data_IF_792577179948
#
_entry.id   IF_792577179948
#
_cell.length_a   1.000
_cell.length_b   1.000
_cell.length_c   1.000
_cell.angle_alpha   90.00
_cell.angle_beta   90.00
_cell.angle_gamma   90.00
#
_symmetry.space_group_name_H-M   'P 1'
#
loop_
_entity.id
_entity.type
_entity.pdbx_description
1 polymer ?
#
# COMPACT_ATOMS: atom_id res chain seq x y z
N UNK A 1 -0.16 28.47 5.66
CA UNK A 1 -0.63 28.80 4.71
C UNK A 1 0.34 29.95 4.16
N UNK A 2 0.71 29.80 3.00
CA UNK A 2 1.92 30.60 2.41
C UNK A 2 1.54 32.14 1.73
N UNK A 3 1.97 32.70 1.67
CA UNK A 3 1.98 34.01 1.05
C UNK A 3 1.70 34.13 -0.22
N UNK A 4 1.25 34.82 -1.19
CA UNK A 4 1.42 34.62 -2.95
C UNK A 4 2.72 34.87 -3.23
N UNK A 5 3.54 35.71 -2.63
CA UNK A 5 5.13 36.10 -3.05
C UNK A 5 5.88 34.92 -2.45
N UNK A 6 5.64 34.01 -1.61
CA UNK A 6 6.74 32.81 -0.84
C UNK A 6 6.14 31.65 -2.09
N UNK A 7 5.07 31.37 -2.21
CA UNK A 7 4.50 30.50 -3.09
C UNK A 7 4.95 30.50 -4.72
N UNK A 8 5.18 31.93 -4.91
CA UNK A 8 5.26 32.76 -6.21
C UNK A 8 7.10 32.52 -6.49
N UNK A 9 7.79 32.28 -5.58
CA UNK A 9 9.12 32.07 -4.96
C UNK A 9 9.48 30.74 -5.26
N UNK A 10 8.93 29.86 -4.47
CA UNK A 10 9.01 28.39 -4.35
C UNK A 10 9.09 27.99 -5.47
N UNK A 11 7.59 28.84 -6.33
CA UNK A 11 7.23 27.95 -7.71
C UNK A 11 8.63 27.90 -8.98
N UNK A 12 9.06 29.29 -9.14
CA UNK A 12 10.02 29.69 -9.91
C UNK A 12 11.39 29.12 -9.55
N UNK A 13 11.67 28.73 -8.57
CA UNK A 13 12.80 28.09 -7.74
C UNK A 13 12.71 26.37 -7.46
N UNK A 14 11.31 26.10 -7.83
CA UNK A 14 11.96 24.51 -8.47
C UNK A 14 11.91 24.45 -9.84
N UNK A 15 10.74 25.32 -10.53
CA UNK A 15 10.84 25.20 -11.85
C UNK A 15 12.57 25.39 -12.39
N UNK A 16 13.31 26.35 -11.85
CA UNK A 16 14.68 26.56 -12.13
C UNK A 16 15.48 25.16 -12.04
N UNK A 17 14.98 24.67 -10.55
CA UNK A 17 16.33 23.80 -10.43
C UNK A 17 15.85 22.47 -11.35
N UNK A 18 14.61 22.24 -12.17
CA UNK A 18 14.17 20.92 -13.33
C UNK A 18 14.83 21.25 -14.31
N UNK A 19 15.16 22.59 -14.53
CA UNK A 19 15.16 23.58 -16.16
C UNK A 19 17.51 23.35 -16.18
N UNK A 20 17.54 23.54 -15.10
CA UNK A 20 19.13 23.90 -15.42
C UNK A 20 20.17 22.60 -14.83
N UNK A 21 20.76 22.08 -16.05
CA UNK A 21 21.87 21.25 -16.45
C UNK A 21 22.64 21.01 -15.34
N UNK A 22 23.04 22.35 -15.17
CA UNK A 22 24.11 22.41 -13.57
C UNK A 22 23.04 23.55 -12.15
N UNK A 23 23.13 23.07 -11.21
CA UNK A 23 22.11 23.77 -10.15
C UNK A 23 22.91 25.05 -9.52
N UNK A 24 22.79 25.97 -10.22
CA UNK A 24 22.57 27.26 -9.37
C UNK A 24 22.61 27.40 -8.16
N UNK A 25 23.34 28.03 -7.52
CA UNK A 25 23.58 28.42 -5.53
C UNK A 25 22.21 28.38 -5.24
N UNK A 26 21.30 29.69 -5.70
CA UNK A 26 20.45 30.45 -5.25
C UNK A 26 19.14 29.19 -5.45
N UNK A 27 19.35 28.32 -6.43
CA UNK A 27 18.22 27.15 -6.66
C UNK A 27 18.90 26.34 -5.44
N UNK A 28 19.98 25.69 -5.03
CA UNK A 28 20.44 24.78 -4.35
C UNK A 28 19.98 25.36 -2.69
N UNK A 29 19.90 26.60 -2.83
CA UNK A 29 19.88 27.52 -1.26
C UNK A 29 18.25 26.88 -1.15
N UNK A 30 17.54 27.26 -1.86
CA UNK A 30 15.52 27.06 -2.01
C UNK A 30 15.83 25.60 -1.91
N UNK A 31 16.06 24.39 -2.54
CA UNK A 31 16.17 23.32 -2.20
C UNK A 31 16.34 22.87 -0.62
N UNK A 32 17.40 23.27 -0.61
CA UNK A 32 17.87 22.83 0.97
C UNK A 32 16.89 23.43 1.77
N UNK A 33 16.27 24.57 1.70
CA UNK A 33 15.64 25.57 2.32
C UNK A 33 13.95 24.31 2.58
N UNK A 34 13.76 23.98 1.39
CA UNK A 34 12.52 23.45 1.46
C UNK A 34 12.52 21.76 2.32
N UNK A 35 14.15 21.10 2.00
CA UNK A 35 14.16 19.82 2.78
C UNK A 35 14.28 19.59 4.10
N UNK A 36 14.64 21.24 4.25
CA UNK A 36 14.36 21.62 6.04
C UNK A 36 13.22 21.10 6.60
N UNK A 37 12.29 22.11 5.92
CA UNK A 37 11.30 22.09 6.62
C UNK A 37 10.51 20.97 6.34
N UNK A 38 10.18 19.92 5.46
CA UNK A 38 10.15 19.16 5.28
C UNK A 38 10.52 17.87 6.88
N UNK A 39 12.07 18.21 6.72
CA UNK A 39 12.60 17.45 8.15
C UNK A 39 11.97 17.55 9.32
N UNK A 40 11.77 19.13 9.07
CA UNK A 40 11.00 19.49 10.65
C UNK A 40 9.79 19.23 10.83
N UNK A 41 8.87 19.16 10.02
CA UNK A 41 7.70 18.40 9.49
C UNK A 41 7.61 17.01 10.15
N UNK A 42 8.69 16.28 9.73
CA UNK A 42 8.59 15.04 10.15
C UNK A 42 8.89 14.64 11.04
N UNK A 43 10.06 15.50 11.78
CA UNK A 43 10.39 15.57 13.11
C UNK A 43 8.80 15.38 14.32
N UNK A 44 8.17 16.79 13.92
CA UNK A 44 6.78 16.43 14.40
C UNK A 44 5.75 15.46 14.12
N UNK A 45 5.85 14.84 13.23
CA UNK A 45 4.73 13.87 13.10
C UNK A 45 5.15 12.76 13.83
N UNK A 46 6.76 12.61 14.06
CA UNK A 46 7.17 11.03 15.08
C UNK A 46 6.70 11.71 16.17
N UNK A 47 6.33 12.56 16.77
CA UNK A 47 5.88 12.65 18.36
C UNK A 47 4.52 12.26 18.35
N UNK A 48 3.98 11.97 17.29
CA UNK A 48 2.79 11.56 17.47
C UNK A 48 2.46 10.02 17.13
N UNK A 49 1.68 9.72 17.72
CA UNK A 49 1.74 8.01 17.44
C UNK A 49 0.26 7.62 16.47
N UNK A 50 -0.96 8.11 16.94
CA UNK A 50 -2.27 8.18 16.24
C UNK A 50 -1.67 8.22 14.82
N UNK A 51 -2.08 7.36 13.72
CA UNK A 51 -1.97 8.03 12.23
C UNK A 51 -3.48 8.74 11.43
N UNK A 52 -4.08 8.26 12.38
CA UNK A 52 -5.43 9.78 12.38
C UNK A 52 -4.79 11.11 12.62
N UNK A 53 -4.35 10.95 13.93
CA UNK A 53 -4.02 12.49 14.06
C UNK A 53 -2.79 13.02 13.27
N UNK A 54 -2.02 12.37 12.93
CA UNK A 54 -0.83 12.38 11.40
C UNK A 54 -1.41 12.96 10.26
N UNK A 55 -2.32 12.05 9.74
CA UNK A 55 -3.10 12.47 8.83
C UNK A 55 -3.38 13.73 8.48
N UNK A 56 -4.11 14.17 9.83
CA UNK A 56 -4.92 15.50 9.94
C UNK A 56 -3.43 16.97 10.17
N UNK A 57 -2.79 16.34 10.59
CA UNK A 57 -1.25 17.58 10.61
C UNK A 57 -0.57 17.59 9.15
N UNK A 58 -0.54 15.85 8.54
CA UNK A 58 0.09 16.32 7.56
C UNK A 58 -0.56 17.29 6.13
N UNK A 59 -2.47 17.02 6.60
CA UNK A 59 -3.10 17.86 5.36
C UNK A 59 -3.33 19.02 5.93
N UNK A 60 -2.51 20.09 7.04
CA UNK A 60 -2.71 21.20 7.42
C UNK A 60 -1.02 21.66 6.97
N UNK A 61 -0.18 20.94 6.94
CA UNK A 61 1.02 21.04 6.50
C UNK A 61 1.31 21.16 4.75
N UNK A 62 0.49 20.28 4.34
CA UNK A 62 0.18 20.22 2.43
C UNK A 62 0.74 21.20 1.74
N UNK A 63 -0.49 22.64 2.17
CA UNK A 63 -0.60 23.42 1.56
C UNK A 63 0.84 24.76 1.67
N UNK A 64 1.47 24.61 2.25
CA UNK A 64 2.92 24.99 2.54
C UNK A 64 4.38 24.57 1.38
N UNK A 65 3.98 23.64 0.19
CA UNK A 65 4.88 23.09 -0.45
C UNK A 65 4.06 23.10 -1.62
N UNK A 66 2.84 23.93 -1.94
CA UNK A 66 2.38 24.05 -3.04
C UNK A 66 2.90 25.00 -3.77
N UNK A 67 4.04 25.89 -3.99
CA UNK A 67 4.79 26.60 -4.70
C UNK A 67 5.83 25.34 -4.83
N UNK A 68 6.50 24.78 -4.46
CA UNK A 68 7.53 23.92 -5.04
C UNK A 68 6.74 22.44 -5.76
N UNK A 69 5.39 22.22 -5.42
CA UNK A 69 5.10 20.94 -6.06
C UNK A 69 4.47 22.12 -7.56
N UNK A 70 4.25 23.00 -7.90
CA UNK A 70 3.53 23.77 -9.15
C UNK A 70 4.98 23.52 -9.58
N UNK A 71 5.86 23.98 -9.44
CA UNK A 71 7.27 24.35 -10.13
C UNK A 71 8.29 23.49 -10.69
N UNK A 72 8.05 22.69 -9.66
CA UNK A 72 8.59 20.86 -9.95
C UNK A 72 7.42 20.46 -11.15
N UNK A 73 6.59 19.86 -10.98
CA UNK A 73 5.32 19.45 -11.91
C UNK A 73 5.69 20.52 -13.34
N UNK A 74 5.41 21.98 -13.04
CA UNK A 74 5.60 22.63 -14.62
C UNK A 74 7.08 22.49 -15.32
N UNK A 75 8.03 21.93 -14.22
CA UNK A 75 9.50 21.89 -14.81
C UNK A 75 9.31 20.80 -15.74
N UNK A 76 8.67 19.90 -15.76
CA UNK A 76 8.41 18.36 -16.00
C UNK A 76 10.02 17.74 -16.51
N UNK A 77 10.86 18.05 -15.34
CA UNK A 77 12.36 17.35 -15.72
C UNK A 77 12.56 15.73 -15.11
N UNK A 78 11.83 14.97 -14.29
CA UNK A 78 11.99 14.11 -14.41
C UNK A 78 13.67 13.72 -12.90
N UNK A 79 13.98 15.00 -12.61
CA UNK A 79 15.03 14.83 -11.81
C UNK A 79 14.48 14.70 -10.53
N UNK A 80 15.28 13.69 -9.77
CA UNK A 80 14.97 13.45 -8.05
C UNK A 80 15.02 14.53 -7.15
N UNK A 81 13.59 14.35 -6.77
CA UNK A 81 12.99 15.09 -5.66
C UNK A 81 12.16 14.32 -4.12
N UNK A 82 13.29 14.42 -3.18
CA UNK A 82 12.68 13.74 -1.94
C UNK A 82 11.91 14.66 -1.46
N UNK A 83 11.39 15.47 -1.74
CA UNK A 83 10.33 16.53 -1.33
C UNK A 83 9.00 15.68 -1.99
N UNK A 84 8.68 15.67 -3.38
CA UNK A 84 7.61 15.25 -4.33
C UNK A 84 7.18 13.82 -3.58
N UNK A 85 8.31 13.24 -3.90
CA UNK A 85 7.86 11.49 -3.44
C UNK A 85 7.24 11.47 -2.27
N UNK A 86 8.16 12.31 -0.82
CA UNK A 86 7.35 12.03 0.44
C UNK A 86 5.94 12.88 0.32
N UNK A 87 5.67 14.14 -0.61
CA UNK A 87 4.41 15.02 -0.61
C UNK A 87 3.25 13.51 -0.86
N UNK A 88 3.83 13.20 -2.49
CA UNK A 88 2.98 12.18 -2.45
C UNK A 88 2.53 11.36 -1.51
N UNK A 89 3.34 10.26 -0.62
CA UNK A 89 2.62 9.59 -0.16
C UNK A 89 1.95 10.16 1.20
N UNK A 90 2.23 11.57 1.73
CA UNK A 90 1.47 12.18 2.75
C UNK A 90 0.20 12.24 2.22
N UNK A 91 0.01 12.89 1.07
CA UNK A 91 -1.64 12.79 -0.03
C UNK A 91 -2.38 11.93 0.08
N UNK A 92 -1.42 10.38 -0.09
CA UNK A 92 -2.09 9.31 0.05
C UNK A 92 -3.05 8.77 1.02
N UNK A 93 -1.85 9.59 2.72
CA UNK A 93 -2.12 8.89 4.06
C UNK A 93 -3.18 10.28 4.64
N UNK A 94 -3.31 11.42 3.51
CA UNK A 94 -4.37 12.46 4.13
C UNK A 94 -5.95 12.08 3.70
N UNK A 95 -5.87 10.90 2.27
CA UNK A 95 -6.92 10.54 1.25
C UNK A 95 -6.96 11.88 0.59
N UNK A 96 -6.28 12.81 0.56
CA UNK A 96 -6.44 13.63 -1.10
C UNK A 96 -6.15 13.67 -1.98
N UNK A 97 -6.99 12.76 -2.26
CA UNK A 97 -6.84 12.01 -4.25
C UNK A 97 -6.72 12.72 -5.35
N UNK A 98 -6.82 14.29 -5.64
CA UNK A 98 -6.53 15.04 -6.18
C UNK A 98 -5.35 15.02 -6.14
N UNK A 99 -4.28 15.60 -4.94
CA UNK A 99 -2.92 15.73 -5.18
C UNK A 99 -2.37 14.51 -5.39
N UNK A 100 -2.81 13.50 -4.45
CA UNK A 100 -2.20 12.04 -4.63
C UNK A 100 -1.67 11.35 -6.08
N UNK A 101 -3.01 11.69 -6.87
CA UNK A 101 -2.86 11.26 -8.20
C UNK A 101 -2.40 12.38 -9.26
N UNK A 102 -2.42 14.34 -9.08
CA UNK A 102 -0.99 14.57 -9.35
C UNK A 102 0.09 14.35 -9.19
N UNK A 103 0.29 14.16 -8.03
CA UNK A 103 2.26 13.75 -7.76
C UNK A 103 2.84 12.25 -8.22
N UNK A 104 1.47 11.63 -8.17
CA UNK A 104 0.99 9.93 -8.56
C UNK A 104 2.12 9.71 -9.64
N UNK A 105 1.17 10.39 -10.72
CA UNK A 105 1.48 10.64 -12.33
C UNK A 105 2.85 10.83 -12.66
N UNK A 106 3.57 12.37 -11.90
CA UNK A 106 4.78 12.44 -12.16
C UNK A 106 5.88 11.71 -11.70
N UNK A 107 5.74 11.20 -10.27
CA UNK A 107 6.04 10.03 -9.80
C UNK A 107 6.35 8.95 -10.61
N UNK A 108 5.41 8.30 -10.74
CA UNK A 108 5.88 6.97 -11.70
C UNK A 108 6.08 7.12 -12.97
N UNK A 109 6.01 8.10 -13.55
CA UNK A 109 5.94 8.28 -15.33
C UNK A 109 7.20 8.60 -15.19
N UNK A 110 8.13 9.06 -14.71
CA UNK A 110 9.36 9.88 -14.33
C UNK A 110 10.24 8.89 -13.58
N UNK A 111 10.05 7.92 -12.77
CA UNK A 111 10.31 6.50 -12.19
C UNK A 111 11.04 7.22 -11.01
N UNK A 112 10.70 7.97 -10.45
CA UNK A 112 11.37 8.79 -9.31
C UNK A 112 11.25 8.10 -7.87
N UNK A 113 12.37 7.27 -7.56
CA UNK A 113 12.77 6.06 -6.28
C UNK A 113 12.63 6.73 -5.40
N UNK A 114 11.62 6.27 -4.44
CA UNK A 114 10.81 6.50 -2.69
C UNK A 114 12.55 6.28 -2.45
N UNK A 115 12.27 6.96 -0.91
CA UNK A 115 13.54 6.88 0.06
C UNK A 115 13.38 5.42 0.87
N UNK A 116 14.80 4.25 0.61
CA UNK A 116 14.70 3.32 1.00
C UNK A 116 14.74 3.08 2.88
N UNK A 117 14.94 3.86 3.38
CA UNK A 117 14.66 3.84 4.63
C UNK A 117 13.76 4.16 5.22
N UNK A 118 12.44 4.71 4.20
CA UNK A 118 10.71 5.05 4.42
C UNK A 118 10.20 4.11 3.99
N UNK A 119 11.12 3.42 2.68
CA UNK A 119 9.75 2.69 2.05
C UNK A 119 10.62 1.78 1.84
N UNK A 120 9.87 0.50 1.52
CA UNK A 120 10.21 -1.03 1.20
C UNK A 120 10.18 -1.26 -0.03
N UNK A 121 8.83 -0.53 -0.96
CA UNK A 121 8.07 -0.54 -2.00
C UNK A 121 8.13 0.86 -3.29
N UNK A 122 8.57 0.66 -4.48
CA UNK A 122 8.63 1.38 -5.10
C UNK A 122 7.07 2.39 -5.17
N UNK A 123 7.49 2.85 -6.05
CA UNK A 123 6.41 4.15 -6.23
C UNK A 123 4.77 3.54 -6.62
N UNK A 124 4.76 2.65 -7.71
CA UNK A 124 3.96 2.28 -8.54
C UNK A 124 2.89 1.10 -7.19
N UNK A 125 3.68 0.36 -6.79
CA UNK A 125 3.34 -0.61 -5.72
C UNK A 125 2.64 0.52 -4.93
N UNK A 126 3.18 1.57 -3.88
CA UNK A 126 2.80 2.21 -2.92
C UNK A 126 1.37 3.02 -3.53
N UNK A 127 1.16 3.60 -4.47
CA UNK A 127 0.32 4.28 -5.15
C UNK A 127 -0.53 3.01 -5.27
N UNK A 128 -1.00 2.21 -6.38
CA UNK A 128 -2.01 1.23 -6.51
C UNK A 128 -2.26 0.62 -5.10
N UNK A 129 -1.49 -0.21 -4.19
CA UNK A 129 -1.29 -0.61 -2.64
C UNK A 129 -2.46 1.03 -1.78
N UNK A 130 -2.20 1.63 -1.42
CA UNK A 130 -2.44 2.59 -0.80
C UNK A 130 -3.54 3.32 -0.61
N UNK A 131 -3.72 3.37 -2.50
CA UNK A 131 -5.05 4.23 -2.94
C UNK A 131 -6.52 3.28 -2.39
N UNK A 132 -5.98 1.58 -2.49
CA UNK A 132 -6.81 0.59 -3.19
C UNK A 132 -7.26 0.47 -1.34
N UNK A 133 -5.96 0.11 -0.46
CA UNK A 133 -6.49 -0.18 1.25
C UNK A 133 -8.08 0.28 1.46
N UNK A 134 -8.32 1.40 1.78
CA UNK A 134 -9.39 2.50 2.38
C UNK A 134 -10.87 1.84 1.55
N UNK A 135 -10.48 1.72 0.33
CA UNK A 135 -12.36 1.19 -0.30
C UNK A 135 -12.08 -0.21 0.08
N UNK A 136 -11.06 -1.12 0.20
CA UNK A 136 -11.29 -2.18 0.40
C UNK A 136 -11.42 -2.18 2.07
N UNK A 137 -11.09 -1.40 2.86
CA UNK A 137 -11.24 -1.83 4.38
C UNK A 137 -12.80 -1.40 4.16
N UNK A 138 -12.94 -0.41 3.93
CA UNK A 138 -14.90 0.33 3.64
C UNK A 138 -15.80 -1.17 3.29
N UNK A 139 -15.19 -1.49 2.24
CA UNK A 139 -16.16 -2.38 1.72
C UNK A 139 -16.49 -4.29 2.78
N UNK A 140 -15.36 -4.15 3.16
CA UNK A 140 -14.95 -5.59 4.20
C UNK A 140 -15.60 -4.75 5.88
N UNK A 141 -15.57 -3.69 6.06
CA UNK A 141 -16.37 -3.13 7.52
C UNK A 141 -17.78 -2.56 7.31
N UNK A 142 -18.62 -2.22 6.39
CA UNK A 142 -19.90 -1.89 5.71
C UNK A 142 -20.17 -2.82 3.95
N UNK A 143 -20.64 -3.52 3.83
CA UNK A 143 -21.69 -4.32 3.01
C UNK A 143 -21.83 -3.34 2.25
N UNK A 144 -22.44 -2.32 3.07
CA UNK A 144 -24.09 -1.76 1.98
C UNK A 144 -23.06 -0.19 1.83
N UNK A 145 -21.94 0.05 1.94
CA UNK A 145 -21.67 1.47 1.87
C UNK A 145 -21.36 1.65 0.38
N UNK A 146 -21.93 2.87 -0.07
CA UNK A 146 -21.45 3.34 -1.24
C UNK A 146 -20.21 3.83 -1.48
N UNK A 147 -19.37 2.64 -3.09
CA UNK A 147 -17.81 3.08 -3.30
C UNK A 147 -18.35 3.37 -4.46
N UNK A 148 -18.93 3.85 -4.91
CA UNK A 148 -19.28 4.57 -6.56
C UNK A 148 -18.23 5.69 -6.62
N UNK A 149 -18.23 6.69 -5.67
CA UNK A 149 -17.14 8.01 -5.35
C UNK A 149 -15.78 7.39 -5.51
N UNK A 150 -15.00 6.40 -5.53
CA UNK A 150 -14.00 5.75 -5.61
C UNK A 150 -14.11 5.68 -7.13
N UNK A 151 -14.44 5.11 -7.87
CA UNK A 151 -14.15 4.79 -9.33
C UNK A 151 -13.21 5.51 -10.43
N UNK A 152 -13.71 6.65 -10.09
CA UNK A 152 -12.84 7.76 -10.99
C UNK A 152 -11.13 7.81 -10.66
N UNK A 153 -11.14 8.04 -8.89
CA UNK A 153 -9.93 7.82 -8.52
C UNK A 153 -9.18 6.48 -8.75
N UNK A 154 -9.91 5.65 -8.75
CA UNK A 154 -9.18 3.55 -8.97
C UNK A 154 -8.40 3.83 -10.45
N UNK A 155 -9.64 4.07 -11.45
CA UNK A 155 -9.39 4.43 -12.51
C UNK A 155 -7.81 4.85 -13.28
N UNK A 156 -7.89 6.30 -12.32
CA UNK A 156 -6.78 7.23 -13.16
C UNK A 156 -5.46 5.87 -12.30
N UNK A 157 -5.67 5.88 -11.12
CA UNK A 157 -4.87 5.16 -10.86
C UNK A 157 -3.83 4.11 -11.24
N UNK A 158 -5.31 3.02 -11.88
CA UNK A 158 -5.25 1.95 -13.12
C UNK A 158 -4.42 2.91 -14.31
N UNK A 159 -4.64 3.76 -14.80
CA UNK A 159 -4.04 4.42 -16.00
C UNK A 159 -2.38 4.51 -15.60
N UNK A 160 -2.36 5.02 -14.54
CA UNK A 160 -0.83 5.71 -13.95
C UNK A 160 -0.10 4.46 -13.72
N UNK A 161 -0.55 3.43 -13.82
CA UNK A 161 0.73 2.05 -13.26
C UNK A 161 0.10 1.19 -14.78
N UNK A 162 -0.32 1.03 -15.65
CA UNK A 162 -0.41 0.63 -16.67
C UNK A 162 0.83 0.33 -17.37
N UNK A 163 0.88 -1.11 -17.89
CA UNK A 163 2.33 -1.76 -17.88
C UNK A 163 3.66 -1.56 -17.50
N UNK A 164 3.33 -0.91 -15.82
CA UNK A 164 4.46 -0.83 -14.94
C UNK A 164 4.80 -2.53 -14.17
N UNK A 165 5.50 -2.31 -13.79
CA UNK A 165 6.17 -3.67 -13.06
C UNK A 165 5.30 -3.76 -11.67
N UNK A 166 5.11 -4.18 -11.16
CA UNK A 166 4.43 -4.37 -9.53
C UNK A 166 3.87 -6.00 -9.32
N UNK A 167 4.00 -6.47 -7.82
CA UNK A 167 3.22 -7.70 -7.34
C UNK A 167 2.30 -8.07 -8.07
N UNK A 168 1.77 -9.29 -8.27
CA UNK A 168 0.54 -9.79 -8.52
C UNK A 168 -0.76 -9.31 -7.57
N UNK A 169 -0.07 -9.70 -6.22
CA UNK A 169 -0.93 -9.53 -5.18
C UNK A 169 -0.99 -7.88 -4.95
N UNK A 170 -0.30 -6.71 -5.93
CA UNK A 170 -0.91 -5.59 -5.36
C UNK A 170 -1.85 -5.24 -6.86
N UNK A 171 -1.42 -5.79 -7.86
CA UNK A 171 -2.33 -5.46 -8.84
C UNK A 171 -3.67 -5.87 -9.12
N UNK A 172 -3.95 -7.28 -8.00
CA UNK A 172 -4.71 -8.33 -7.28
C UNK A 172 -5.69 -7.20 -6.82
N UNK A 173 -4.91 -6.55 -5.54
CA UNK A 173 -6.06 -5.34 -4.87
C UNK A 173 -6.38 -4.27 -5.34
N UNK A 174 -5.33 -3.82 -6.72
CA UNK A 174 -6.17 -2.64 -7.33
C UNK A 174 -7.54 -3.19 -8.38
N UNK A 175 -7.48 -4.35 -8.99
CA UNK A 175 -8.66 -4.81 -9.15
C UNK A 175 -9.67 -5.23 -8.33
N UNK A 176 -9.68 -5.45 -7.58
CA UNK A 176 -10.52 -6.29 -6.38
C UNK A 176 -11.09 -4.57 -6.25
N UNK A 177 -10.43 -3.65 -5.58
CA UNK A 177 -11.05 -2.28 -5.16
C UNK A 177 -11.89 -1.57 -6.16
N UNK A 178 -11.28 -1.43 -7.33
CA UNK A 178 -12.37 -1.21 -8.68
C UNK A 178 -13.38 -1.85 -8.77
N UNK A 179 -13.71 -3.49 -8.85
CA UNK A 179 -15.13 -4.44 -8.79
C UNK A 179 -15.55 -3.65 -7.56
N UNK A 180 -15.17 -3.26 -6.43
CA UNK A 180 -15.51 -2.70 -5.46
C UNK A 180 -16.37 -1.71 -5.50
N UNK A 181 -16.32 -0.87 -6.25
CA UNK A 181 -16.56 0.74 -6.73
C UNK A 181 -17.82 0.69 -7.57
N UNK A 182 -17.56 -0.53 -8.26
CA UNK A 182 -18.54 -0.74 -9.45
C UNK A 182 -19.61 -2.04 -9.05
N UNK A 183 -19.71 -3.01 -8.25
CA UNK A 183 -20.56 -3.58 -7.41
C UNK A 183 -21.97 -3.24 -7.12
N UNK A 184 -22.39 -2.02 -6.82
CA UNK A 184 -23.70 -1.58 -6.53
C UNK A 184 -24.28 -0.45 -7.82
N UNK A 185 -23.43 -0.72 -9.09
CA UNK A 185 -23.78 0.05 -10.22
C UNK A 185 -25.52 -0.94 -10.77
N UNK A 186 -26.35 0.02 -11.26
CA UNK A 186 -27.34 -0.45 -11.41
C UNK A 186 -27.49 -0.92 -13.08
N UNK A 187 -26.60 -0.77 -13.89
CA UNK A 187 -26.56 -0.96 -15.42
C UNK A 187 -25.95 -1.86 -15.39
N UNK A 188 -26.21 -3.08 -16.32
CA UNK A 188 -25.73 -4.49 -16.87
C UNK A 188 -24.12 -4.30 -17.11
N UNK A 189 -23.88 -3.22 -17.59
CA UNK A 189 -22.31 -3.16 -18.13
C UNK A 189 -21.37 -3.01 -17.15
N UNK A 190 -21.85 -1.70 -16.11
CA UNK A 190 -20.93 -1.69 -15.14
C UNK A 190 -20.87 -2.78 -13.77
N UNK A 191 -21.70 -3.89 -13.94
CA UNK A 191 -21.94 -4.42 -13.20
C UNK A 191 -20.94 -6.06 -14.09
N UNK A 192 -20.76 -6.10 -14.94
CA UNK A 192 -20.15 -6.65 -16.18
C UNK A 192 -18.77 -6.86 -15.87
N UNK A 193 -18.40 -5.63 -16.13
CA UNK A 193 -17.22 -4.80 -15.67
C UNK A 193 -16.65 -5.70 -14.18
N UNK A 194 -17.15 -4.82 -13.14
CA UNK A 194 -16.88 -5.16 -12.01
C UNK A 194 -16.87 -6.51 -11.45
N UNK A 195 -17.26 -8.20 -12.07
CA UNK A 195 -17.19 -9.26 -12.64
C UNK A 195 -15.67 -9.57 -13.39
N UNK A 196 -15.46 -8.88 -14.50
CA UNK A 196 -14.13 -9.00 -15.11
C UNK A 196 -13.12 -9.10 -14.22
N UNK A 197 -13.32 -7.50 -13.71
CA UNK A 197 -12.35 -6.90 -12.49
C UNK A 197 -11.82 -7.94 -11.42
N UNK A 198 -12.96 -8.94 -10.79
CA UNK A 198 -13.02 -9.72 -9.76
C UNK A 198 -12.36 -10.80 -9.84
N UNK A 199 -12.53 -11.22 -11.41
CA UNK A 199 -12.09 -12.50 -11.93
C UNK A 199 -10.66 -12.50 -12.13
N UNK A 200 -10.15 -10.92 -12.80
CA UNK A 200 -9.08 -10.54 -12.83
C UNK A 200 -8.34 -11.05 -11.83
N UNK A 201 -8.21 -10.10 -10.44
CA UNK A 201 -8.27 -10.03 -9.37
C UNK A 201 -7.91 -11.60 -8.85
N UNK A 202 -8.68 -12.71 -8.64
CA UNK A 202 -8.66 -14.03 -8.35
C UNK A 202 -7.76 -14.53 -9.60
N UNK A 203 -7.37 -14.20 -10.78
CA UNK A 203 -6.45 -14.59 -11.27
C UNK A 203 -4.92 -14.81 -11.51
N UNK A 204 -5.00 -13.43 -10.58
CA UNK A 204 -3.50 -12.89 -10.39
C UNK A 204 -3.27 -13.02 -8.61
N UNK A 205 -4.49 -13.43 -7.81
CA UNK A 205 -4.55 -13.77 -6.75
C UNK A 205 -5.36 -14.59 -6.34
N UNK A 206 -5.12 -16.16 -6.45
CA UNK A 206 -6.21 -16.82 -5.71
C UNK A 206 -6.61 -16.65 -4.23
N UNK A 207 -6.00 -16.21 -3.10
CA UNK A 207 -6.16 -15.73 -1.80
C UNK A 207 -6.95 -14.13 -2.05
N UNK A 208 -7.07 -13.51 -3.00
CA UNK A 208 -7.49 -12.65 -3.30
C UNK A 208 -9.34 -12.38 -2.56
N UNK A 209 -10.31 -13.88 -2.13
CA UNK A 209 -11.31 -13.65 -1.48
C UNK A 209 -12.17 -13.28 -2.14
N UNK A 210 -12.64 -13.19 -3.24
CA UNK A 210 -13.59 -12.67 -3.90
C UNK A 210 -14.52 -13.57 -4.64
N UNK A 211 -14.60 -14.32 -4.10
CA UNK A 211 -15.62 -15.98 -4.82
C UNK A 211 -17.13 -15.72 -4.44
N UNK A 212 -17.39 -15.31 -3.20
CA UNK A 212 -18.74 -14.78 -3.47
C UNK A 212 -19.19 -13.68 -4.04
N UNK A 213 -18.40 -12.64 -4.00
CA UNK A 213 -18.79 -11.38 -5.09
C UNK A 213 -18.78 -11.70 -6.58
N UNK A 214 -18.18 -12.69 -7.18
CA UNK A 214 -18.11 -13.26 -8.01
C UNK A 214 -19.63 -14.32 -8.55
N UNK A 215 -19.83 -15.10 -8.20
CA UNK A 215 -21.14 -15.34 -7.63
C UNK A 215 -22.15 -14.89 -7.55
N UNK A 216 -22.24 -13.90 -6.90
CA UNK A 216 -23.29 -13.03 -6.60
C UNK A 216 -23.24 -11.88 -7.99
N UNK A 217 -22.69 -11.17 -8.66
CA UNK A 217 -22.74 -10.81 -9.34
C UNK A 217 -23.09 -11.63 -11.15
N UNK A 218 -22.45 -12.77 -11.25
CA UNK A 218 -23.12 -13.35 -11.68
C UNK A 218 -24.37 -14.15 -12.41
N UNK A 219 -24.87 -14.14 -10.55
CA UNK A 219 -26.29 -14.39 -10.94
C UNK A 219 -27.62 -13.24 -11.11
N UNK A 220 -26.59 -11.60 -10.56
CA UNK A 220 -27.28 -10.52 -10.80
C UNK A 220 -27.54 -10.36 -12.52
N UNK A 221 -26.08 -10.45 -12.74
CA UNK A 221 -25.99 -10.21 -14.34
C UNK A 221 -27.60 -11.11 -15.23
N UNK A 222 -27.46 -12.53 -14.52
CA UNK A 222 -28.04 -13.41 -15.64
C UNK A 222 -29.93 -12.98 -15.65
N UNK A 223 -30.10 -12.48 -13.96
CA UNK A 223 -31.65 -12.01 -14.04
C UNK A 223 -31.18 -10.51 -14.96
N UNK A 224 -30.87 -9.57 -15.07
CA UNK A 224 -30.73 -8.26 -15.77
C UNK A 224 -30.60 -8.52 -17.37
N UNK A 225 -29.86 -9.77 -17.78
CA UNK A 225 -29.89 -9.84 -18.76
C UNK A 225 -30.59 -11.66 -19.30
N UNK A 226 -31.85 -11.85 -19.58
CA UNK A 226 -32.54 -12.49 -19.43
C UNK A 226 -32.47 -13.02 -20.92
N UNK A 227 -31.60 -13.66 -21.59
CA UNK A 227 -31.52 -14.18 -22.97
C UNK A 227 -29.81 -14.21 -23.75
N UNK A 228 -29.34 -14.29 -22.58
CA UNK A 228 -27.90 -14.95 -22.85
C UNK A 228 -27.38 -16.59 -22.67
N UNK A 229 -28.53 -17.48 -22.94
CA UNK A 229 -28.09 -18.70 -22.87
C UNK A 229 -27.99 -19.24 -24.15
N UNK A 230 -26.61 -19.99 -24.27
CA UNK A 230 -26.51 -21.00 -25.00
C UNK A 230 -25.10 -21.71 -23.94
N UNK A 231 -25.30 -22.55 -23.12
CA UNK A 231 -24.43 -23.85 -22.94
C UNK A 231 -25.05 -24.34 -21.72
N UNK A 232 -24.93 -25.83 -21.83
CA UNK A 232 -26.42 -26.83 -21.71
C UNK A 232 -26.06 -26.87 -20.02
N UNK A 233 -27.39 -27.12 -19.67
CA UNK A 233 -27.51 -27.61 -17.82
C UNK A 233 -26.72 -29.11 -18.16
N UNK A 234 -25.67 -29.59 -17.33
CA UNK A 234 -25.73 -30.47 -16.95
C UNK A 234 -26.68 -31.25 -15.86
N UNK A 235 -27.73 -32.34 -16.14
CA UNK A 235 -28.72 -32.28 -15.56
C UNK A 235 -27.83 -33.21 -14.22
N UNK A 236 -28.68 -33.37 -13.21
CA UNK A 236 -28.61 -34.15 -12.12
C UNK A 236 -28.73 -36.02 -11.91
N UNK A 237 -28.14 -37.04 -11.84
CA UNK A 237 -28.12 -38.38 -11.98
C UNK A 237 -28.02 -38.08 -10.19
N UNK A 238 -29.41 -38.90 -9.79
CA UNK A 238 -29.13 -39.22 -8.08
C UNK A 238 -28.77 -40.71 -8.51
N UNK A 239 -28.13 -41.01 -6.99
CA UNK A 239 -28.71 -42.63 -6.05
C UNK A 239 -29.24 -43.83 -6.75
N UNK A 240 -28.30 -44.69 -6.44
CA UNK A 240 -28.58 -46.15 -5.82
C UNK A 240 -27.16 -46.54 -5.02
N UNK A 241 -27.89 -47.43 -4.11
CA UNK A 241 -27.37 -47.45 -2.91
C UNK A 241 -26.85 -48.84 -2.10
N UNK A 242 -25.99 -48.85 -1.00
CA UNK A 242 -25.88 -50.41 -0.48
C UNK A 242 -24.62 -51.20 -0.69
N UNK A 243 -24.06 -51.97 -0.02
CA UNK A 243 -23.97 -52.62 1.55
C UNK A 243 -22.85 -52.47 1.97
N UNK A 244 -22.38 -52.36 3.23
CA UNK A 244 -21.94 -53.46 4.38
C UNK A 244 -20.34 -53.58 4.46
N UNK A 245 -19.64 -53.55 5.08
CA UNK A 245 -18.70 -54.86 5.73
C UNK A 245 -17.55 -54.54 6.28
N UNK A 246 -17.01 -54.52 7.41
CA UNK A 246 -15.83 -54.17 8.12
C UNK A 246 -16.52 -55.34 9.29
N UNK A 247 -15.51 -55.64 10.39
CA UNK A 247 -14.15 -56.17 10.11
C UNK A 247 -14.10 -57.51 10.52
N UNK A 248 -13.05 -58.50 10.65
CA UNK A 248 -11.94 -58.33 12.25
C UNK A 248 -10.90 -58.64 12.49
N UNK A 249 -10.05 -57.90 13.60
CA UNK A 249 -8.52 -58.11 13.94
C UNK A 249 -8.94 -59.49 14.64
N UNK A 250 -7.28 -59.82 14.55
CA UNK A 250 -6.15 -60.16 15.56
C UNK A 250 -4.80 -60.72 15.07
N UNK A 251 -3.56 -60.78 15.44
CA UNK A 251 -3.10 -60.38 16.63
C UNK A 251 -1.45 -61.14 16.56
N UNK A 252 -0.58 -60.21 16.75
CA UNK A 252 1.07 -60.74 17.69
C UNK A 252 1.66 -61.65 16.53
N UNK A 253 3.53 -61.33 16.87
CA UNK A 253 4.31 -60.78 17.99
C UNK A 253 5.68 -60.91 16.82
N UNK A 254 6.67 -60.16 17.85
CA UNK A 254 7.76 -59.75 17.92
C UNK A 254 9.24 -60.48 17.02
N UNK A 255 9.89 -58.86 16.82
CA UNK A 255 11.42 -59.12 17.53
C UNK A 255 12.39 -58.21 16.64
N UNK A 256 13.25 -57.62 17.23
CA UNK A 256 14.05 -56.90 17.05
C UNK A 256 15.43 -57.75 16.69
N UNK A 257 16.37 -56.69 16.07
CA UNK A 257 17.66 -55.83 17.32
C UNK A 257 18.00 -54.70 16.63
N UNK A 258 18.48 -54.03 17.74
CA UNK A 258 18.86 -52.43 16.89
C UNK A 258 20.21 -52.08 16.92
N UNK A 259 20.50 -51.09 16.02
CA UNK A 259 21.34 -49.94 16.54
C UNK A 259 21.33 -48.53 16.82
N UNK A 260 22.20 -47.86 17.04
CA UNK A 260 22.45 -46.35 18.14
C UNK A 260 22.46 -45.50 17.46
N UNK A 261 21.67 -44.07 17.66
CA UNK A 261 22.19 -42.36 18.42
C UNK A 261 22.32 -41.43 16.99
N UNK A 262 22.46 -40.45 17.30
CA UNK A 262 22.71 -39.69 18.53
C UNK A 262 21.75 -38.31 17.68
N UNK A 263 20.65 -37.47 18.55
CA UNK A 263 20.33 -36.15 18.60
C UNK A 263 21.07 -34.74 19.35
N UNK A 264 20.85 -34.70 18.65
CA UNK A 264 21.65 -32.91 20.10
C UNK A 264 20.77 -31.62 19.90
N UNK A 265 20.38 -31.46 21.42
CA UNK A 265 19.29 -30.41 21.65
C UNK A 265 19.47 -29.65 22.52
N UNK A 266 20.37 -28.62 22.99
CA UNK A 266 20.93 -27.79 24.09
C UNK A 266 20.13 -26.34 24.07
N UNK A 267 19.43 -26.83 25.36
CA UNK A 267 19.15 -25.59 26.19
C UNK A 267 19.46 -25.92 27.46
N UNK A 268 20.25 -24.37 28.12
CA UNK A 268 19.80 -24.16 29.35
C UNK A 268 20.82 -22.56 29.96
N UNK A 269 20.70 -22.03 30.53
CA UNK A 269 19.79 -21.38 31.44
C UNK A 269 20.67 -20.28 32.31
N UNK A 270 19.78 -19.37 32.52
CA UNK A 270 19.58 -18.24 33.11
C UNK A 270 20.19 -18.46 34.88
N UNK A 271 21.05 -17.54 35.19
CA UNK A 271 21.26 -17.06 36.88
C UNK A 271 22.27 -15.67 37.05
N UNK A 272 21.53 -14.94 37.48
CA UNK A 272 21.83 -13.52 38.28
C UNK A 272 22.71 -13.94 39.33
N UNK A 273 23.65 -12.65 39.10
CA UNK A 273 23.95 -12.38 40.97
C UNK A 273 24.84 -10.93 40.57
N UNK A 274 23.99 -9.42 41.23
CA UNK A 274 24.96 -8.54 41.63
C UNK A 274 25.30 -8.68 43.20
N UNK A 275 26.57 -8.11 43.42
CA UNK A 275 26.68 -6.87 44.16
C UNK A 275 27.75 -5.72 44.05
N UNK A 276 27.14 -4.71 45.34
CA UNK A 276 27.97 -3.31 45.51
C UNK A 276 29.42 -3.27 45.92
N UNK A 277 30.36 -2.60 45.86
CA UNK A 277 31.01 -1.93 46.55
C UNK A 277 32.08 -0.44 46.18
N UNK A 278 31.44 0.40 46.96
CA UNK A 278 32.25 1.77 46.97
C UNK A 278 33.91 2.17 47.95
N UNK A 279 34.55 3.17 47.08
CA UNK A 279 35.92 3.87 47.75
C UNK A 279 37.10 4.00 46.80
N UNK A 280 37.01 5.68 47.02
CA UNK A 280 37.37 6.31 48.06
C UNK A 280 38.70 7.67 46.83
N UNK A 281 37.87 8.66 46.98
CA UNK A 281 38.41 9.94 46.90
C UNK A 281 40.27 10.17 47.10
N UNK A 282 41.23 10.43 46.38
CA UNK A 282 42.40 11.57 47.06
C UNK A 282 42.57 12.67 46.03
N UNK A 283 42.56 13.59 46.40
CA UNK A 283 42.87 14.99 45.80
C UNK A 283 44.72 15.08 46.09
N UNK A 284 44.75 15.33 44.95
CA UNK A 284 46.65 16.12 45.73
C UNK A 284 46.86 17.85 44.31
N UNK A 285 47.14 18.77 44.89
CA UNK A 285 47.37 20.18 44.83
C UNK A 285 48.67 19.98 44.61
N UNK A 286 49.00 21.05 43.19
CA UNK A 286 50.26 22.33 43.72
C UNK A 286 51.28 22.29 42.94
N UNK A 287 51.52 23.53 42.06
CA UNK A 287 52.69 24.13 41.56
C UNK A 287 52.88 23.91 40.67
N UNK A 288 53.05 25.22 38.97
CA UNK A 288 53.49 26.52 39.48
C UNK A 288 52.65 27.19 38.24
#
# INVERSE_FOLDING_TARGET
MLTPAQRHFQRVMAERRGQADTETEVSRTAHEQILHRLRLHQAALKQVQSDATKAEMKKAMLPEYDGWIDGTLESDSGRQDEVIVTLMVWAIDCQDSALALKLGRYVVEHGLSLPADKFRRDAVTVLAEEVSNPVLTLATTDTDADLSGYTAVLDEVAAIVDGKDMPDEVRAKLCKARAFSRRAAVDAQTKAEALTLFREAMARNPNAGVKREIATLTRELKKLMPGSSNEPEDSPLGDDETTTGTPPAASADATQPAVKKTAVRNTTARKTTRPTGKSKAARQSAKR
#
